data_IF_776153519865
#
_entry.id   IF_776153519865
#
_cell.length_a   1.000
_cell.length_b   1.000
_cell.length_c   1.000
_cell.angle_alpha   90.00
_cell.angle_beta   90.00
_cell.angle_gamma   90.00
#
_symmetry.space_group_name_H-M   'P 1'
#
loop_
_entity.id
_entity.type
_entity.pdbx_description
1 polymer ?
#
# COMPACT_ATOMS: atom_id res chain seq x y z
N UNK A 1 -35.61 -28.63 -65.19
CA UNK A 1 -35.37 -28.98 -63.66
C UNK A 1 -34.04 -27.87 -63.56
N UNK A 2 -34.58 -26.90 -62.74
CA UNK A 2 -33.56 -25.71 -62.20
C UNK A 2 -33.51 -25.72 -61.01
N UNK A 3 -31.73 -25.94 -60.52
CA UNK A 3 -31.21 -25.98 -58.99
C UNK A 3 -31.41 -24.51 -58.54
N UNK A 4 -32.03 -24.09 -57.71
CA UNK A 4 -31.67 -23.25 -57.10
C UNK A 4 -30.49 -23.70 -55.61
N UNK A 5 -29.12 -23.07 -56.13
CA UNK A 5 -28.12 -22.44 -55.00
C UNK A 5 -28.96 -22.07 -53.87
N UNK A 6 -28.81 -22.20 -52.96
CA UNK A 6 -29.14 -21.43 -51.52
C UNK A 6 -27.67 -21.05 -50.52
N UNK A 7 -27.16 -19.59 -51.09
CA UNK A 7 -26.53 -19.38 -50.42
C UNK A 7 -26.39 -18.99 -49.15
N UNK A 8 -25.91 -19.60 -48.05
CA UNK A 8 -26.12 -19.00 -46.46
C UNK A 8 -24.68 -17.96 -46.27
N UNK A 9 -24.93 -17.11 -46.56
CA UNK A 9 -24.19 -15.94 -46.24
C UNK A 9 -24.36 -15.93 -44.15
N UNK A 10 -23.00 -16.77 -43.75
CA UNK A 10 -22.82 -16.43 -42.39
C UNK A 10 -22.68 -14.71 -42.04
N UNK A 11 -23.29 -13.94 -41.73
CA UNK A 11 -23.09 -13.29 -41.07
C UNK A 11 -22.18 -13.14 -39.73
N UNK A 12 -20.24 -12.78 -39.81
CA UNK A 12 -19.51 -12.90 -38.67
C UNK A 12 -19.91 -11.22 -37.93
N UNK A 13 -20.75 -11.29 -36.80
CA UNK A 13 -21.10 -10.35 -35.87
C UNK A 13 -19.83 -10.08 -35.35
N UNK A 14 -18.72 -9.70 -36.11
CA UNK A 14 -17.25 -9.18 -34.96
C UNK A 14 -18.02 -8.41 -33.97
N UNK A 15 -18.13 -8.83 -32.46
CA UNK A 15 -17.98 -8.38 -31.58
C UNK A 15 -16.69 -7.62 -31.44
N UNK A 16 -16.45 -6.18 -31.88
CA UNK A 16 -15.63 -5.41 -31.19
C UNK A 16 -15.47 -5.49 -29.81
N UNK A 17 -14.48 -6.43 -29.52
CA UNK A 17 -14.21 -6.00 -28.04
C UNK A 17 -13.62 -4.53 -27.80
N UNK A 18 -14.69 -4.07 -27.13
CA UNK A 18 -14.24 -2.82 -26.77
C UNK A 18 -12.89 -2.22 -25.83
N UNK A 19 -11.90 -2.50 -26.43
CA UNK A 19 -10.34 -2.45 -25.45
C UNK A 19 -10.68 -1.08 -24.58
N UNK A 20 -11.03 -1.25 -23.29
CA UNK A 20 -10.90 -0.80 -21.78
C UNK A 20 -9.66 -0.35 -21.94
N UNK A 21 -9.23 1.38 -22.66
CA UNK A 21 -8.01 1.81 -22.90
C UNK A 21 -7.80 2.55 -21.36
N UNK A 22 -7.32 1.61 -20.34
CA UNK A 22 -6.57 2.13 -19.60
C UNK A 22 -6.11 3.38 -19.64
N UNK A 23 -6.22 4.11 -18.68
CA UNK A 23 -5.42 5.99 -19.05
C UNK A 23 -3.91 5.59 -18.36
N UNK A 24 -3.14 4.88 -18.72
CA UNK A 24 -1.78 5.10 -18.16
C UNK A 24 -1.16 6.02 -18.73
N UNK A 25 -0.73 7.07 -17.77
CA UNK A 25 0.40 8.58 -18.43
C UNK A 25 1.25 7.66 -18.66
N UNK A 26 2.17 8.42 -19.69
CA UNK A 26 3.82 8.21 -20.32
C UNK A 26 4.76 8.12 -19.26
N UNK A 27 5.99 7.72 -19.00
CA UNK A 27 6.95 7.65 -18.34
C UNK A 27 7.44 8.82 -17.62
N UNK A 28 7.05 10.27 -18.83
CA UNK A 28 7.67 11.29 -18.84
C UNK A 28 6.41 12.31 -18.08
N UNK A 29 5.17 11.87 -18.13
CA UNK A 29 4.11 12.51 -17.40
C UNK A 29 3.58 12.06 -15.97
N UNK A 30 4.76 10.81 -15.79
CA UNK A 30 4.22 9.63 -14.36
C UNK A 30 4.93 10.73 -14.07
N UNK A 31 6.71 11.11 -14.31
CA UNK A 31 7.67 11.98 -13.68
C UNK A 31 7.21 13.56 -13.28
N UNK A 32 6.41 13.98 -14.11
CA UNK A 32 6.14 15.63 -13.32
C UNK A 32 5.27 15.48 -12.61
N UNK A 33 3.90 14.81 -12.99
CA UNK A 33 3.51 14.10 -11.61
C UNK A 33 4.08 14.03 -10.43
N UNK A 34 4.64 12.79 -10.01
CA UNK A 34 5.67 12.58 -8.57
C UNK A 34 6.08 14.18 -8.31
N UNK A 35 7.09 14.58 -9.45
CA UNK A 35 7.75 15.27 -8.84
C UNK A 35 6.89 16.54 -8.63
N UNK A 36 5.67 16.76 -9.06
CA UNK A 36 4.78 18.04 -8.32
C UNK A 36 4.21 17.81 -7.19
N UNK A 37 3.75 16.66 -6.96
CA UNK A 37 3.41 15.98 -5.73
C UNK A 37 4.32 16.26 -4.43
N UNK A 38 6.05 15.71 -4.60
CA UNK A 38 6.52 15.81 -4.00
C UNK A 38 6.72 17.28 -3.45
N UNK A 39 6.58 18.27 -4.21
CA UNK A 39 6.83 19.54 -4.10
C UNK A 39 5.85 19.99 -3.03
N UNK A 40 4.69 19.64 -3.46
CA UNK A 40 3.49 20.03 -2.20
C UNK A 40 3.67 19.34 -1.04
N UNK A 41 3.89 18.09 -0.88
CA UNK A 41 4.16 17.25 0.28
C UNK A 41 5.50 18.30 0.98
N UNK A 42 6.32 19.11 0.64
CA UNK A 42 7.24 19.76 1.34
C UNK A 42 6.54 20.97 1.87
N UNK A 43 5.56 21.40 1.14
CA UNK A 43 5.20 22.47 1.67
C UNK A 43 3.42 21.95 2.52
N UNK A 44 3.32 21.15 2.35
CA UNK A 44 2.00 20.52 3.40
C UNK A 44 2.35 19.97 4.80
N UNK A 45 3.13 19.30 4.28
CA UNK A 45 3.14 17.60 5.38
C UNK A 45 4.59 17.96 6.61
N UNK A 46 5.96 18.33 5.74
CA UNK A 46 7.30 18.69 6.34
C UNK A 46 6.83 19.41 7.50
N UNK A 47 6.45 20.70 7.48
CA UNK A 47 6.64 21.53 8.05
C UNK A 47 5.94 21.20 9.55
N UNK A 48 4.54 20.56 8.88
CA UNK A 48 3.45 20.14 9.99
C UNK A 48 4.28 18.74 10.69
N UNK A 49 4.34 18.18 10.09
CA UNK A 49 5.35 16.84 11.20
C UNK A 49 6.37 17.51 12.27
N UNK A 50 7.36 18.12 11.36
CA UNK A 50 8.70 19.05 12.06
C UNK A 50 8.02 19.21 13.60
N UNK A 51 6.70 20.11 13.38
CA UNK A 51 6.65 21.06 14.72
C UNK A 51 5.98 20.02 15.06
N UNK A 52 5.10 19.27 14.74
CA UNK A 52 4.35 18.07 15.97
C UNK A 52 4.98 17.89 16.56
N UNK A 53 6.35 16.80 15.90
CA UNK A 53 7.39 16.23 17.13
C UNK A 53 8.53 17.11 17.46
N UNK A 54 8.50 18.29 17.39
CA UNK A 54 9.53 19.43 17.80
C UNK A 54 10.64 19.04 17.54
N UNK A 55 10.86 18.47 16.48
CA UNK A 55 12.28 18.32 15.55
C UNK A 55 12.54 19.68 14.95
N UNK A 56 14.07 20.22 15.22
CA UNK A 56 14.65 21.34 14.52
C UNK A 56 15.08 20.51 13.09
N UNK A 57 15.61 19.52 13.20
CA UNK A 57 16.38 18.84 11.90
C UNK A 57 16.38 17.60 11.82
N UNK A 58 15.74 17.24 10.43
CA UNK A 58 15.80 15.65 10.26
C UNK A 58 16.74 15.73 9.20
N UNK A 59 17.58 14.72 9.54
CA UNK A 59 18.68 13.81 8.49
C UNK A 59 18.44 12.48 7.55
N UNK A 60 18.18 12.75 6.26
CA UNK A 60 18.07 11.42 5.36
C UNK A 60 19.37 10.89 5.15
N UNK A 61 19.85 10.04 5.49
CA UNK A 61 21.14 9.84 5.34
C UNK A 61 21.06 8.40 4.31
N UNK A 62 21.91 8.17 3.11
CA UNK A 62 21.60 6.97 2.03
C UNK A 62 23.14 6.67 0.99
N UNK A 63 23.21 5.58 0.39
CA UNK A 63 24.12 5.53 -0.13
C UNK A 63 23.34 4.76 -1.51
N UNK A 64 23.77 4.96 -2.87
CA UNK A 64 23.42 4.00 -3.70
C UNK A 64 23.29 2.57 -3.42
N UNK A 65 22.23 1.82 -3.62
CA UNK A 65 21.99 0.37 -3.70
C UNK A 65 21.62 0.26 -2.12
N UNK A 66 21.62 1.15 -1.45
CA UNK A 66 21.24 0.67 0.13
C UNK A 66 20.45 1.96 0.40
N UNK A 67 19.16 2.40 -0.25
CA UNK A 67 18.46 3.61 0.12
C UNK A 67 17.38 3.57 1.29
N UNK A 68 17.17 4.45 1.78
CA UNK A 68 16.28 4.67 3.21
C UNK A 68 15.36 4.71 2.32
N UNK A 69 14.29 3.79 2.73
CA UNK A 69 12.55 3.93 2.54
C UNK A 69 12.24 4.98 2.17
N UNK A 70 12.92 6.47 3.34
CA UNK A 70 11.84 7.72 3.05
C UNK A 70 12.60 7.94 2.20
N UNK A 71 14.17 8.27 2.20
CA UNK A 71 14.90 9.14 0.48
C UNK A 71 14.29 8.51 -0.07
N UNK A 72 13.97 7.26 -0.68
CA UNK A 72 13.22 6.63 -1.86
C UNK A 72 12.29 8.04 -2.29
N UNK A 73 10.96 7.72 -1.79
CA UNK A 73 10.06 8.64 -2.07
C UNK A 73 10.31 10.35 -1.64
N UNK A 74 11.46 11.08 -1.69
CA UNK A 74 12.22 12.44 -1.70
C UNK A 74 13.38 12.51 -2.72
N UNK A 75 13.73 11.31 -3.47
CA UNK A 75 14.42 11.69 -4.63
C UNK A 75 13.53 12.15 -5.83
N UNK A 76 13.83 13.07 -6.63
CA UNK A 76 13.44 13.38 -7.92
C UNK A 76 12.71 11.66 -8.66
N UNK A 77 11.80 11.95 -9.42
CA UNK A 77 11.36 10.98 -10.53
C UNK A 77 12.06 9.98 -11.18
N UNK A 78 13.37 10.93 -12.01
CA UNK A 78 13.74 10.75 -12.64
C UNK A 78 14.99 10.26 -12.09
N UNK A 79 15.64 10.26 -10.66
CA UNK A 79 16.46 9.27 -9.62
C UNK A 79 16.14 8.11 -9.47
N UNK A 80 16.42 6.90 -10.42
CA UNK A 80 16.03 5.51 -9.70
C UNK A 80 16.61 4.68 -8.87
N UNK A 81 17.44 5.58 -8.13
CA UNK A 81 18.47 5.15 -6.64
C UNK A 81 19.29 6.45 -6.53
N UNK A 82 20.02 6.28 -5.06
CA UNK A 82 20.34 7.59 -4.97
C UNK A 82 21.71 7.33 -5.68
N UNK A 83 22.69 8.69 -5.66
CA UNK A 83 23.87 8.75 -5.95
C UNK A 83 25.13 8.55 -4.90
N UNK A 84 25.78 7.75 -5.00
CA UNK A 84 27.14 7.63 -3.94
C UNK A 84 26.41 7.60 -2.78
N UNK A 85 27.10 8.76 -1.68
CA UNK A 85 26.46 9.03 -0.10
C UNK A 85 25.36 10.23 -0.33
N UNK A 86 24.29 10.11 -0.93
CA UNK A 86 23.69 11.74 -0.83
C UNK A 86 23.08 11.85 1.09
N UNK A 87 23.24 12.85 1.06
CA UNK A 87 22.69 13.19 2.49
C UNK A 87 21.34 14.23 2.11
N UNK A 88 20.02 14.32 2.85
CA UNK A 88 19.12 14.87 2.65
C UNK A 88 19.39 16.12 4.22
N UNK A 89 19.27 17.10 4.41
CA UNK A 89 18.92 17.85 5.49
C UNK A 89 17.86 18.83 4.95
N UNK A 90 16.87 18.81 6.45
CA UNK A 90 15.60 19.61 6.47
C UNK A 90 15.82 19.88 7.71
N UNK A 91 16.13 21.29 7.78
CA UNK A 91 15.50 22.02 9.13
C UNK A 91 14.72 23.42 8.80
N UNK A 92 14.07 23.21 10.33
CA UNK A 92 12.93 24.41 10.42
C UNK A 92 13.09 26.08 11.29
N UNK A 93 13.33 26.65 10.51
CA UNK A 93 13.82 27.74 11.23
C UNK A 93 12.79 28.57 11.92
N UNK A 94 11.78 27.78 12.31
CA UNK A 94 10.32 28.49 12.93
C UNK A 94 9.58 29.31 12.01
N UNK A 95 9.98 29.63 10.27
CA UNK A 95 9.39 30.46 9.48
C UNK A 95 8.73 29.41 8.49
N UNK A 96 10.18 28.52 7.62
CA UNK A 96 10.03 27.80 6.53
C UNK A 96 11.12 26.47 6.96
N UNK A 97 10.81 25.47 6.15
CA UNK A 97 11.76 24.47 5.99
C UNK A 97 13.01 24.61 5.08
N UNK A 98 13.84 24.82 5.50
CA UNK A 98 15.29 25.17 4.59
C UNK A 98 15.44 23.80 4.59
N UNK A 99 15.98 23.49 3.10
CA UNK A 99 16.64 22.20 2.77
C UNK A 99 17.76 22.35 1.89
N UNK A 100 18.56 20.63 2.46
CA UNK A 100 20.23 20.88 1.91
C UNK A 100 20.66 19.71 1.40
N UNK A 101 21.00 19.63 0.08
CA UNK A 101 21.44 18.34 -0.03
C UNK A 101 23.22 18.01 -0.05
N UNK A 102 23.73 17.52 1.04
CA UNK A 102 25.22 17.30 1.37
C UNK A 102 25.47 16.09 0.21
N UNK A 103 25.51 16.50 -1.06
CA UNK A 103 26.01 15.88 -2.11
C UNK A 103 26.48 16.50 -3.66
N UNK A 104 27.09 15.86 -4.16
CA UNK A 104 27.79 16.30 -5.74
C UNK A 104 26.32 16.97 -6.56
N UNK A 105 25.22 17.00 -6.34
CA UNK A 105 24.42 17.35 -7.31
C UNK A 105 23.41 17.94 -6.38
N UNK A 106 22.33 18.72 -6.68
CA UNK A 106 20.53 19.18 -6.35
C UNK A 106 20.11 17.38 -6.43
N UNK A 107 19.22 17.71 -5.57
CA UNK A 107 18.49 16.29 -5.50
C UNK A 107 17.18 16.98 -5.87
N UNK A 108 16.86 17.23 -7.11
CA UNK A 108 15.55 17.83 -7.66
C UNK A 108 15.98 19.16 -7.62
N UNK A 109 14.44 19.73 -7.31
CA UNK A 109 14.47 20.97 -7.26
C UNK A 109 14.11 21.36 -5.81
N UNK A 110 14.08 20.56 -4.63
CA UNK A 110 13.70 20.85 -3.16
C UNK A 110 15.14 21.34 -2.79
N UNK A 111 16.11 20.10 -2.79
CA UNK A 111 17.14 19.94 -2.38
C UNK A 111 18.17 20.56 -2.88
N UNK A 112 18.78 21.97 -2.62
CA UNK A 112 19.93 22.65 -3.41
C UNK A 112 21.37 21.72 -2.79
N UNK A 113 22.56 21.92 -3.93
CA UNK A 113 23.45 21.49 -3.30
C UNK A 113 24.30 22.33 -2.48
N UNK A 114 25.08 21.76 -1.41
CA UNK A 114 25.38 22.70 -0.13
C UNK A 114 26.83 22.18 0.08
N UNK A 115 27.38 20.89 -0.82
CA UNK A 115 28.79 20.47 -0.77
C UNK A 115 29.85 20.74 -1.91
N UNK A 116 30.72 21.31 -1.97
CA UNK A 116 31.56 21.47 -2.92
C UNK A 116 32.84 20.53 -2.68
N UNK A 117 33.00 19.07 -2.79
CA UNK A 117 34.47 18.44 -2.78
C UNK A 117 35.42 19.14 -3.40
N UNK A 118 35.76 20.29 -4.12
CA UNK A 118 37.05 21.09 -4.55
C UNK A 118 37.25 21.74 -3.27
N UNK A 119 36.25 22.48 -2.57
CA UNK A 119 36.52 23.10 -1.56
C UNK A 119 37.08 22.76 -0.28
N UNK A 120 36.02 21.54 -0.02
CA UNK A 120 35.72 20.73 1.34
C UNK A 120 35.78 19.23 0.71
N UNK A 121 37.15 18.24 0.96
CA UNK A 121 36.84 17.55 0.66
C UNK A 121 36.03 16.10 1.36
N UNK A 122 35.96 16.58 2.57
CA UNK A 122 35.16 15.63 3.31
C UNK A 122 33.66 16.15 3.52
N UNK A 123 32.60 15.11 3.11
CA UNK A 123 31.38 15.35 2.97
C UNK A 123 30.85 15.31 4.57
N UNK A 124 31.41 14.57 5.34
CA UNK A 124 30.57 14.40 6.83
C UNK A 124 31.05 15.59 7.68
N UNK A 125 31.98 16.25 7.45
CA UNK A 125 32.67 17.63 7.91
C UNK A 125 31.67 18.64 7.27
N UNK A 126 31.34 19.09 6.10
CA UNK A 126 30.21 19.71 5.73
C UNK A 126 29.07 19.51 6.42
N UNK A 127 28.73 18.11 6.89
CA UNK A 127 27.34 18.23 6.93
C UNK A 127 27.35 18.86 8.78
N UNK A 128 28.67 18.37 9.42
CA UNK A 128 29.33 18.64 10.78
C UNK A 128 28.91 20.67 10.64
N UNK A 129 29.39 21.03 9.80
CA UNK A 129 29.50 22.27 9.92
C UNK A 129 27.69 23.18 9.62
N UNK A 130 27.15 22.23 8.57
CA UNK A 130 25.83 22.66 8.74
C UNK A 130 25.12 22.74 10.05
N UNK A 131 25.66 21.85 10.03
CA UNK A 131 24.66 21.12 12.19
C UNK A 131 25.33 22.39 13.05
N UNK A 132 26.33 22.45 13.14
CA UNK A 132 26.69 24.02 13.86
C UNK A 132 26.38 25.23 13.00
N UNK A 133 26.35 25.45 12.02
CA UNK A 133 26.29 26.81 11.80
C UNK A 133 24.09 26.67 12.46
N UNK A 134 23.42 25.82 12.04
CA UNK A 134 21.91 25.83 12.09
C UNK A 134 21.73 25.46 13.94
N UNK A 135 22.92 24.86 14.22
CA UNK A 135 22.60 24.50 16.14
C UNK A 135 20.98 24.07 16.42
N UNK A 136 20.51 23.05 15.75
CA UNK A 136 19.52 22.70 15.98
C UNK A 136 19.34 21.96 17.83
N UNK A 137 18.50 22.22 18.20
CA UNK A 137 18.21 21.40 19.49
C UNK A 137 17.74 20.07 19.68
N UNK A 138 17.29 19.90 18.31
CA UNK A 138 16.85 17.60 18.62
C UNK A 138 17.37 17.43 16.89
N UNK A 139 17.81 16.72 16.57
CA UNK A 139 18.61 16.13 15.06
C UNK A 139 17.99 14.57 15.04
N UNK A 140 16.96 14.66 14.23
CA UNK A 140 16.35 13.34 13.83
C UNK A 140 17.05 12.67 13.09
N UNK A 141 17.01 11.65 13.45
CA UNK A 141 17.39 10.31 12.25
C UNK A 141 16.83 9.04 11.75
N UNK A 142 16.46 8.82 10.82
CA UNK A 142 15.97 7.38 10.77
C UNK A 142 16.43 6.26 11.43
N UNK A 143 16.07 6.06 12.29
CA UNK A 143 16.71 4.76 13.07
C UNK A 143 15.34 4.28 14.03
N UNK A 144 14.90 2.96 13.42
CA UNK A 144 13.87 2.72 14.10
C UNK A 144 14.01 1.19 14.76
N UNK A 145 13.15 0.39 16.21
CA UNK A 145 13.31 -0.90 16.10
C UNK A 145 12.38 -1.55 16.23
N UNK A 146 10.63 -0.40 15.50
CA UNK A 146 9.37 -0.72 15.70
C UNK A 146 8.74 -0.95 13.93
N UNK A 147 9.42 -0.01 13.22
CA UNK A 147 9.30 0.32 11.72
C UNK A 147 10.47 -0.09 10.71
N UNK A 148 10.73 -0.84 10.22
CA UNK A 148 11.28 -0.92 8.86
C UNK A 148 11.88 0.08 7.54
N UNK A 149 10.64 0.48 7.62
CA UNK A 149 10.34 1.81 6.68
C UNK A 149 10.80 3.03 7.42
N UNK A 150 11.03 3.48 8.41
CA UNK A 150 11.94 4.08 9.54
C UNK A 150 12.95 3.60 9.86
N UNK A 151 13.97 2.61 9.51
CA UNK A 151 15.15 2.48 10.18
C UNK A 151 16.21 2.16 9.01
N UNK A 152 16.46 3.44 8.19
CA UNK A 152 16.62 3.41 7.10
C UNK A 152 18.28 4.08 7.08
N UNK A 153 18.35 4.70 8.23
CA UNK A 153 20.20 5.13 8.35
C UNK A 153 20.92 3.68 8.85
N UNK A 154 21.87 2.98 7.69
CA UNK A 154 22.94 1.91 7.90
C UNK A 154 24.10 2.32 9.13
N UNK A 155 24.60 1.14 9.88
CA UNK A 155 24.83 1.40 11.18
C UNK A 155 26.42 2.19 10.94
N UNK A 156 27.12 2.21 9.66
CA UNK A 156 28.41 3.01 9.20
C UNK A 156 27.64 4.11 8.88
N UNK A 157 26.74 4.65 8.23
CA UNK A 157 26.58 5.74 8.19
C UNK A 157 26.31 7.05 10.00
N UNK A 158 25.57 5.86 10.45
CA UNK A 158 25.02 6.40 11.69
C UNK A 158 26.61 6.57 12.55
N UNK A 159 27.88 5.71 12.32
CA UNK A 159 28.69 5.74 13.44
C UNK A 159 29.63 6.80 12.49
N UNK A 160 29.39 7.09 11.31
CA UNK A 160 30.18 8.40 10.82
C UNK A 160 29.73 9.73 11.16
N UNK A 161 28.40 9.82 11.31
CA UNK A 161 27.24 10.75 11.64
C UNK A 161 27.90 11.17 13.17
N UNK A 162 28.03 10.45 14.77
CA UNK A 162 28.43 10.30 15.37
C UNK A 162 29.80 10.35 15.41
N UNK A 163 30.78 10.02 14.69
CA UNK A 163 31.93 10.67 14.47
C UNK A 163 32.28 12.15 14.18
N UNK A 164 31.73 12.42 13.18
CA UNK A 164 31.95 13.85 12.63
C UNK A 164 31.06 15.28 13.26
N UNK A 165 30.00 14.85 14.28
CA UNK A 165 29.36 15.84 15.14
C UNK A 165 30.07 16.07 16.41
N UNK A 166 30.57 17.49 16.75
CA UNK A 166 31.02 17.62 18.09
C UNK A 166 29.99 17.25 18.97
N UNK A 167 31.00 16.75 19.93
CA UNK A 167 30.11 16.02 21.57
C UNK A 167 28.84 15.92 21.96
N UNK A 168 28.79 17.90 22.24
CA UNK A 168 27.45 19.02 22.49
C UNK A 168 26.35 18.45 21.86
N UNK A 169 26.52 18.53 20.71
CA UNK A 169 24.89 17.55 19.32
C UNK A 169 25.20 16.35 19.21
N UNK A 170 25.75 15.79 19.79
CA UNK A 170 25.63 14.00 20.20
C UNK A 170 24.32 13.91 20.89
N UNK A 171 24.34 13.75 21.71
CA UNK A 171 23.40 14.08 23.15
C UNK A 171 21.78 14.52 22.59
N UNK A 172 21.44 15.43 21.11
CA UNK A 172 20.47 16.10 20.49
C UNK A 172 19.92 15.23 19.52
N UNK A 173 20.93 13.82 18.98
CA UNK A 173 20.34 13.09 18.05
C UNK A 173 19.32 11.81 18.66
N UNK A 174 18.29 11.78 17.95
CA UNK A 174 16.98 10.92 18.36
C UNK A 174 16.50 10.53 17.24
N UNK A 175 15.55 9.92 17.40
CA UNK A 175 15.14 8.72 16.12
C UNK A 175 14.15 9.72 15.66
N UNK A 176 13.69 9.49 14.42
CA UNK A 176 12.90 9.89 13.60
C UNK A 176 11.67 9.08 13.60
N UNK A 177 11.21 7.97 13.89
CA UNK A 177 10.30 6.99 13.85
C UNK A 177 9.17 7.81 13.70
N UNK A 178 8.78 9.04 13.98
CA UNK A 178 7.10 9.34 14.30
C UNK A 178 7.21 10.31 12.73
N UNK A 179 8.30 11.66 12.77
CA UNK A 179 8.45 11.71 11.21
C UNK A 179 8.77 10.90 10.10
N UNK A 180 9.48 9.71 10.09
CA UNK A 180 9.02 8.80 8.54
C UNK A 180 8.23 8.41 8.79
N UNK A 181 7.20 7.91 9.69
CA UNK A 181 5.95 7.07 9.51
C UNK A 181 5.10 8.05 9.10
N UNK A 182 5.08 9.23 10.25
CA UNK A 182 4.01 10.45 9.35
C UNK A 182 4.10 10.93 7.73
N UNK A 183 5.38 10.81 7.17
CA UNK A 183 5.66 11.46 6.28
C UNK A 183 4.96 10.00 5.08
N UNK A 184 5.20 8.65 5.24
CA UNK A 184 4.93 7.89 4.59
C UNK A 184 2.98 7.57 4.92
N UNK A 185 2.69 7.88 5.67
CA UNK A 185 1.15 7.32 6.04
C UNK A 185 0.73 8.42 5.36
N UNK A 186 1.04 9.48 5.60
CA UNK A 186 -0.18 10.67 5.22
C UNK A 186 -0.25 11.11 3.82
N UNK A 187 -1.37 11.40 2.94
CA UNK A 187 -1.77 11.78 2.09
C UNK A 187 -2.11 13.31 1.64
N UNK A 188 -2.21 13.48 0.08
CA UNK A 188 -2.24 15.04 0.03
C UNK A 188 -3.36 14.91 -0.54
N UNK A 189 -4.19 16.11 -1.07
CA UNK A 189 -5.47 16.01 -1.75
C UNK A 189 -4.95 15.92 -3.11
N UNK A 190 -3.81 15.70 -3.93
CA UNK A 190 -3.47 15.78 -5.22
C UNK A 190 -3.30 14.19 -5.26
N UNK A 191 -2.76 13.19 -4.88
CA UNK A 191 -2.44 12.08 -4.45
C UNK A 191 -4.00 11.62 -4.26
N UNK A 192 -4.45 11.59 -3.51
CA UNK A 192 -6.05 11.40 -3.08
C UNK A 192 -6.80 11.33 -5.04
N UNK A 193 -6.68 12.07 -5.22
CA UNK A 193 -7.23 12.75 -6.62
C UNK A 193 -6.76 11.12 -7.86
N UNK A 194 -5.38 11.04 -7.63
CA UNK A 194 -5.24 10.20 -8.44
C UNK A 194 -5.70 8.69 -7.93
N UNK A 195 -5.22 8.38 -6.71
CA UNK A 195 -5.66 7.40 -6.23
C UNK A 195 -7.10 6.63 -6.67
N UNK A 196 -8.39 7.51 -6.48
CA UNK A 196 -9.59 6.69 -7.24
C UNK A 196 -9.27 6.04 -8.53
N UNK A 197 -8.55 6.94 -9.63
CA UNK A 197 -8.05 6.53 -10.97
C UNK A 197 -7.11 5.00 -11.01
N UNK A 198 -5.98 4.89 -9.95
CA UNK A 198 -5.45 3.81 -9.86
C UNK A 198 -6.40 2.41 -8.89
N UNK A 199 -7.32 2.96 -7.90
CA UNK A 199 -8.01 1.91 -8.02
C UNK A 199 -9.17 1.15 -8.91
N UNK A 200 -9.58 2.03 -9.75
CA UNK A 200 -10.36 1.30 -10.62
C UNK A 200 -9.89 0.75 -11.67
N UNK A 201 -8.43 1.28 -12.25
CA UNK A 201 -7.43 -0.04 -13.09
C UNK A 201 -7.23 -0.91 -12.19
N UNK A 202 -7.27 -1.11 -10.36
CA UNK A 202 -6.81 -2.32 -9.65
C UNK A 202 -8.16 -2.99 -10.11
N UNK A 203 -9.28 -3.19 -10.00
CA UNK A 203 -10.52 -3.29 -10.19
C UNK A 203 -10.98 -3.75 -11.40
N UNK A 204 -10.71 -3.15 -12.42
CA UNK A 204 -10.76 -3.57 -13.55
C UNK A 204 -10.02 -4.74 -14.52
N UNK A 205 -8.71 -4.66 -14.00
CA UNK A 205 -7.67 -5.81 -14.17
C UNK A 205 -8.57 -7.25 -13.53
N UNK A 206 -8.95 -7.53 -11.97
CA UNK A 206 -9.32 -7.81 -10.98
C UNK A 206 -10.50 -8.49 -11.87
N UNK A 207 -11.92 -7.68 -12.64
CA UNK A 207 -12.45 -8.14 -13.24
C UNK A 207 -12.30 -8.98 -14.31
N UNK A 208 -11.41 -8.12 -15.18
CA UNK A 208 -10.68 -9.01 -16.32
C UNK A 208 -10.00 -10.47 -16.02
N UNK A 209 -9.26 -10.68 -14.93
CA UNK A 209 -9.04 -11.64 -14.60
C UNK A 209 -9.95 -12.82 -14.12
N UNK A 210 -11.15 -12.73 -13.70
CA UNK A 210 -12.36 -13.11 -13.20
C UNK A 210 -13.16 -13.33 -14.32
N UNK A 211 -13.29 -13.12 -15.53
CA UNK A 211 -13.79 -13.18 -16.60
C UNK A 211 -13.69 -14.36 -17.73
N UNK A 212 -14.30 -14.72 -18.62
CA UNK A 212 -14.36 -16.12 -19.46
C UNK A 212 -13.04 -15.98 -20.60
N UNK A 213 -12.76 -14.66 -20.68
CA UNK A 213 -11.54 -14.91 -21.51
C UNK A 213 -10.69 -15.36 -21.00
N UNK A 214 -10.04 -15.14 -19.18
CA UNK A 214 -9.24 -15.70 -18.62
C UNK A 214 -9.78 -17.30 -18.07
N UNK A 215 -10.63 -17.06 -17.70
CA UNK A 215 -11.33 -18.87 -16.74
C UNK A 215 -12.00 -19.10 -17.33
N UNK A 216 -11.28 -20.57 -17.66
CA UNK A 216 -12.09 -21.73 -18.24
C UNK A 216 -12.66 -22.80 -17.59
N UNK A 217 -13.41 -22.88 -16.81
CA UNK A 217 -14.05 -23.75 -15.88
C UNK A 217 -13.73 -25.53 -16.13
N UNK A 218 -12.99 -25.91 -15.07
CA UNK A 218 -12.99 -27.48 -15.68
C UNK A 218 -11.45 -27.26 -16.10
N UNK A 219 -10.71 -26.38 -16.56
CA UNK A 219 -9.36 -26.45 -17.40
C UNK A 219 -8.52 -25.73 -16.54
N UNK A 220 -8.88 -24.03 -16.45
CA UNK A 220 -7.78 -23.02 -15.99
C UNK A 220 -7.46 -22.96 -14.43
N UNK A 221 -6.39 -23.57 -13.94
CA UNK A 221 -5.64 -23.37 -12.60
C UNK A 221 -5.68 -21.89 -12.02
N UNK A 222 -5.67 -22.00 -11.22
CA UNK A 222 -6.05 -20.56 -10.14
C UNK A 222 -4.17 -20.14 -10.07
N UNK A 223 -3.22 -20.90 -10.42
CA UNK A 223 -1.72 -20.37 -10.51
C UNK A 223 -1.85 -19.78 -12.53
N UNK A 224 -2.72 -20.30 -12.98
CA UNK A 224 -2.67 -19.35 -14.71
C UNK A 224 -3.16 -17.96 -13.85
N UNK A 225 -4.42 -18.13 -13.74
CA UNK A 225 -4.86 -16.72 -13.65
C UNK A 225 -4.43 -15.77 -12.69
N UNK A 226 -3.14 -16.14 -11.68
CA UNK A 226 -2.20 -15.12 -11.24
C UNK A 226 -1.28 -15.09 -12.17
N UNK A 227 -0.67 -15.72 -12.89
CA UNK A 227 0.52 -15.37 -14.10
C UNK A 227 -0.43 -14.63 -14.89
N UNK A 228 -1.48 -14.59 -15.25
CA UNK A 228 -2.25 -13.81 -16.35
C UNK A 228 -2.38 -12.29 -15.46
N UNK A 229 -2.50 -11.99 -14.01
CA UNK A 229 -2.96 -11.26 -13.63
C UNK A 229 -0.94 -10.31 -13.87
N UNK A 230 -0.15 -11.02 -13.50
CA UNK A 230 1.49 -10.90 -13.42
C UNK A 230 1.32 -10.29 -14.92
N UNK A 231 1.18 -10.91 -16.17
CA UNK A 231 1.40 -10.42 -17.28
C UNK A 231 0.65 -8.78 -17.36
N UNK A 232 -0.80 -9.40 -17.28
CA UNK A 232 -1.28 -7.99 -17.33
C UNK A 232 -0.58 -6.63 -16.88
N UNK A 233 -0.17 -6.82 -15.92
CA UNK A 233 0.15 -5.75 -14.94
C UNK A 233 1.25 -5.15 -16.02
N UNK A 234 2.26 -6.20 -16.11
CA UNK A 234 3.42 -5.69 -16.83
C UNK A 234 3.30 -5.00 -18.50
N UNK A 235 1.98 -5.83 -18.98
CA UNK A 235 1.81 -4.97 -20.66
C UNK A 235 1.02 -3.39 -20.59
N UNK A 236 0.47 -3.60 -19.21
CA UNK A 236 -0.23 -2.11 -19.06
C UNK A 236 1.58 -1.00 -18.20
N UNK A 237 2.85 -1.59 -18.31
CA UNK A 237 3.43 -0.68 -17.98
C UNK A 237 3.83 -0.37 -16.33
N UNK A 238 2.57 -0.80 -15.43
CA UNK A 238 2.87 -0.77 -13.95
C UNK A 238 3.45 -2.12 -12.91
N UNK A 239 3.43 -1.78 -12.10
CA UNK A 239 3.83 -3.17 -11.73
C UNK A 239 3.46 -3.31 -10.33
N UNK A 240 3.53 -4.82 -10.09
CA UNK A 240 2.91 -5.64 -8.94
C UNK A 240 4.11 -5.31 -7.46
N UNK A 241 3.66 -4.93 -6.30
CA UNK A 241 4.61 -4.75 -5.32
C UNK A 241 4.43 -6.20 -4.16
N UNK A 242 3.36 -7.26 -4.90
CA UNK A 242 3.76 -8.35 -4.16
C UNK A 242 3.17 -9.50 -5.56
N UNK A 243 3.44 -10.74 -5.16
CA UNK A 243 2.55 -11.85 -6.26
C UNK A 243 1.66 -11.96 -5.53
N UNK A 244 0.51 -12.09 -6.85
CA UNK A 244 -1.14 -12.03 -6.47
C UNK A 244 -1.37 -13.52 -6.19
N UNK A 245 -2.55 -13.63 -4.93
CA UNK A 245 -2.47 -15.09 -4.82
C UNK A 245 -4.19 -14.99 -5.74
N UNK A 246 -4.70 -16.26 -6.42
CA UNK A 246 -5.93 -16.71 -6.17
C UNK A 246 -5.99 -18.10 -5.57
N UNK A 247 -7.24 -18.18 -5.15
CA UNK A 247 -7.58 -19.58 -4.57
C UNK A 247 -9.44 -20.31 -4.26
N UNK A 248 -9.07 -21.17 -4.24
CA UNK A 248 -10.84 -21.64 -4.35
C UNK A 248 -11.44 -21.99 -2.77
N UNK A 249 -12.48 -21.96 -2.89
CA UNK A 249 -13.22 -22.28 -1.61
C UNK A 249 -14.43 -23.25 -2.37
N UNK A 250 -14.68 -24.67 -2.10
CA UNK A 250 -15.56 -25.03 -2.94
C UNK A 250 -16.46 -26.08 -1.37
N UNK A 251 -17.63 -26.84 -1.94
CA UNK A 251 -18.18 -27.36 -0.83
C UNK A 251 -18.35 -29.04 -1.20
N UNK A 252 -17.71 -29.16 -2.39
CA UNK A 252 -17.44 -31.15 -2.13
C UNK A 252 -15.93 -31.34 -1.99
N UNK A 253 -15.21 -30.60 -1.33
CA UNK A 253 -13.63 -31.02 -0.61
C UNK A 253 -14.22 -30.82 0.51
N UNK A 254 -13.26 -31.97 1.29
CA UNK A 254 -12.98 -32.53 2.92
C UNK A 254 -12.90 -31.10 3.48
N UNK A 255 -13.48 -31.44 4.64
CA UNK A 255 -13.12 -30.22 5.92
C UNK A 255 -12.27 -29.57 6.73
N UNK A 256 -11.11 -30.19 6.37
CA UNK A 256 -9.69 -29.89 6.79
C UNK A 256 -8.70 -28.92 6.11
N UNK A 257 -9.89 -28.37 4.55
CA UNK A 257 -8.93 -27.49 3.88
C UNK A 257 -9.47 -26.06 4.71
N UNK A 258 -10.05 -25.97 5.01
CA UNK A 258 -11.07 -24.77 5.97
C UNK A 258 -10.03 -23.73 6.61
N UNK A 259 -8.99 -24.55 7.35
CA UNK A 259 -8.46 -23.86 8.41
C UNK A 259 -7.12 -23.87 7.15
N UNK A 260 -6.96 -23.02 6.19
CA UNK A 260 -5.47 -22.71 6.02
C UNK A 260 -4.94 -21.87 6.50
N UNK A 261 -3.73 -22.19 7.47
CA UNK A 261 -3.20 -21.32 8.15
C UNK A 261 -2.26 -20.10 6.89
N UNK A 262 -2.15 -18.81 6.97
CA UNK A 262 -1.92 -18.05 6.29
C UNK A 262 -0.66 -18.23 5.71
N UNK A 263 0.38 -19.44 6.22
CA UNK A 263 1.49 -19.47 5.59
C UNK A 263 1.62 -20.51 4.66
N UNK A 264 0.27 -20.91 4.76
CA UNK A 264 0.29 -22.28 3.12
C UNK A 264 0.15 -21.12 2.10
N UNK A 265 0.95 -21.20 1.29
CA UNK A 265 0.65 -20.96 -0.49
C UNK A 265 -0.90 -21.89 -1.18
N UNK A 266 -1.65 -20.82 -2.01
CA UNK A 266 -2.45 -21.66 -2.31
C UNK A 266 -2.21 -22.75 -2.96
N UNK A 267 -2.88 -23.39 -3.65
CA UNK A 267 -2.72 -24.89 -3.94
C UNK A 267 -3.44 -24.48 -5.16
N UNK A 268 -2.35 -25.50 -6.23
CA UNK A 268 -2.59 -24.70 -7.59
C UNK A 268 -3.62 -25.84 -8.30
N UNK A 269 -5.04 -25.48 -7.91
CA UNK A 269 -6.78 -26.04 -8.06
C UNK A 269 -7.08 -25.77 -9.16
N UNK A 270 -7.39 -26.57 -10.44
CA UNK A 270 -8.46 -26.38 -11.25
C UNK A 270 -9.61 -25.55 -11.14
N UNK A 271 -9.72 -24.77 -11.26
CA UNK A 271 -11.44 -23.78 -11.05
C UNK A 271 -12.52 -24.90 -11.61
N UNK A 272 -13.36 -24.78 -10.33
CA UNK A 272 -14.83 -25.87 -10.77
C UNK A 272 -16.00 -24.81 -11.25
N UNK A 273 -16.92 -24.84 -11.57
CA UNK A 273 -18.15 -24.37 -12.09
C UNK A 273 -18.50 -24.76 -10.68
N UNK A 274 -19.18 -24.03 -10.00
CA UNK A 274 -19.68 -23.70 -7.73
C UNK A 274 -18.62 -23.31 -7.22
N UNK A 275 -17.42 -23.08 -7.56
CA UNK A 275 -16.66 -22.52 -6.73
C UNK A 275 -16.22 -20.93 -6.42
N UNK A 276 -16.23 -20.56 -5.22
CA UNK A 276 -16.12 -19.15 -4.66
C UNK A 276 -14.44 -19.22 -4.90
N UNK A 277 -14.29 -18.32 -5.97
CA UNK A 277 -12.95 -17.89 -5.98
C UNK A 277 -12.60 -16.82 -5.12
N UNK A 278 -11.68 -16.68 -4.88
CA UNK A 278 -10.90 -15.23 -4.33
C UNK A 278 -9.31 -15.25 -4.76
N UNK A 279 -9.16 -13.60 -4.93
CA UNK A 279 -7.95 -13.37 -5.44
C UNK A 279 -7.73 -12.01 -4.59
N UNK A 280 -6.13 -11.63 -3.84
CA UNK A 280 -5.29 -11.11 -3.12
C UNK A 280 -4.45 -10.46 -4.31
N UNK A 281 -4.83 -9.15 -4.24
CA UNK A 281 -3.98 -8.31 -5.80
C UNK A 281 -3.96 -6.92 -5.51
N UNK A 282 -3.02 -6.52 -5.88
CA UNK A 282 -2.02 -5.21 -5.49
C UNK A 282 -1.19 -4.38 -6.49
N UNK A 283 -1.46 -3.47 -7.26
CA UNK A 283 -0.58 -2.73 -8.35
C UNK A 283 0.06 -1.49 -7.65
N UNK A 284 0.77 -0.74 -8.23
CA UNK A 284 1.96 0.25 -8.30
C UNK A 284 1.81 1.43 -9.68
N UNK A 285 0.93 2.33 -9.43
CA UNK A 285 1.47 3.25 -9.93
C UNK A 285 1.28 4.74 -9.71
N UNK A 286 2.21 5.80 -10.05
CA UNK A 286 2.44 7.13 -9.79
C UNK A 286 2.95 6.93 -8.37
N UNK A 287 3.54 5.90 -8.14
CA UNK A 287 4.79 5.76 -6.84
C UNK A 287 3.59 5.33 -5.24
N UNK A 288 2.71 5.08 -5.62
CA UNK A 288 1.27 5.09 -4.73
C UNK A 288 0.97 3.53 -5.04
N UNK A 289 0.45 2.40 -4.09
CA UNK A 289 0.08 0.89 -4.10
C UNK A 289 -0.99 0.58 -3.75
N UNK A 290 -2.27 0.18 -4.30
CA UNK A 290 -3.03 -0.34 -3.97
C UNK A 290 -3.02 -2.08 -3.28
N UNK A 291 -3.90 -2.67 -2.46
CA UNK A 291 -4.21 -3.64 -1.89
C UNK A 291 -5.57 -4.21 -1.97
N UNK A 292 -6.06 -4.72 -2.43
CA UNK A 292 -7.63 -5.17 -2.46
C UNK A 292 -7.73 -6.93 -2.38
N UNK A 293 -9.10 -7.30 -1.78
CA UNK A 293 -9.42 -8.94 -2.02
C UNK A 293 -10.68 -8.77 -2.70
N UNK A 294 -11.17 -9.55 -3.76
CA UNK A 294 -12.09 -9.97 -4.09
C UNK A 294 -12.31 -11.09 -4.62
N UNK A 295 -14.23 -11.67 -4.33
CA UNK A 295 -14.34 -12.54 -4.39
C UNK A 295 -15.01 -12.69 -6.09
N UNK A 296 -15.47 -13.87 -6.32
CA UNK A 296 -16.21 -14.13 -7.90
C UNK A 296 -16.40 -15.40 -7.75
N UNK A 297 -17.96 -15.79 -8.10
CA UNK A 297 -18.42 -17.43 -8.12
C UNK A 297 -18.52 -17.65 -9.39
N UNK A 298 -17.91 -19.10 -9.53
CA UNK A 298 -17.64 -19.82 -10.81
C UNK A 298 -19.53 -20.21 -11.16
N UNK A 299 -20.26 -19.75 -11.91
CA UNK A 299 -21.36 -20.29 -11.96
C UNK A 299 -21.39 -21.52 -12.76
N UNK A 300 -22.39 -22.43 -11.76
CA UNK A 300 -22.85 -23.76 -12.95
C UNK A 300 -23.89 -23.45 -13.97
N UNK A 301 -23.94 -24.51 -14.77
CA UNK A 301 -24.85 -24.56 -15.90
C UNK A 301 -26.06 -24.34 -15.39
N UNK A 302 -26.83 -23.31 -16.25
CA UNK A 302 -28.20 -22.99 -15.58
C UNK A 302 -28.07 -21.38 -14.56
N UNK A 303 -27.31 -20.95 -13.91
CA UNK A 303 -26.95 -20.49 -12.67
C UNK A 303 -26.63 -19.00 -13.68
N UNK A 304 -26.95 -17.79 -13.40
CA UNK A 304 -26.37 -16.32 -13.69
C UNK A 304 -26.13 -15.57 -12.87
N UNK A 305 -26.23 -15.99 -11.30
CA UNK A 305 -25.69 -15.62 -10.15
C UNK A 305 -25.21 -16.09 -9.17
N UNK A 306 -24.47 -15.81 -8.08
CA UNK A 306 -24.02 -16.25 -6.70
C UNK A 306 -25.29 -16.95 -5.88
N UNK A 307 -25.34 -17.89 -5.56
CA UNK A 307 -26.19 -18.24 -4.55
C UNK A 307 -26.52 -17.51 -3.20
N UNK A 308 -27.79 -17.38 -2.99
CA UNK A 308 -28.27 -16.68 -1.72
C UNK A 308 -27.46 -17.29 -0.60
N UNK A 309 -27.07 -18.37 -0.38
CA UNK A 309 -26.11 -18.33 0.65
C UNK A 309 -24.78 -18.04 0.76
N UNK A 310 -24.36 -17.68 -0.28
CA UNK A 310 -22.96 -17.29 -0.58
C UNK A 310 -23.06 -15.56 -0.65
N UNK A 311 -24.26 -15.01 -1.29
CA UNK A 311 -24.27 -13.66 -0.79
C UNK A 311 -24.77 -13.10 0.72
N UNK A 312 -25.31 -13.77 1.24
CA UNK A 312 -25.34 -13.88 2.41
C UNK A 312 -24.34 -13.63 3.16
N UNK A 313 -23.22 -15.14 2.94
CA UNK A 313 -21.91 -14.80 3.83
C UNK A 313 -20.52 -13.46 3.03
N UNK A 314 -21.10 -13.06 2.15
CA UNK A 314 -20.51 -11.51 1.43
C UNK A 314 -21.16 -10.35 2.46
N UNK A 315 -22.55 -10.54 2.79
CA UNK A 315 -23.11 -9.60 3.43
C UNK A 315 -22.60 -9.26 5.18
N UNK A 316 -22.16 -10.38 5.12
CA UNK A 316 -21.32 -10.38 6.76
C UNK A 316 -20.23 -9.84 7.04
N UNK A 317 -19.46 -10.19 5.44
CA UNK A 317 -18.12 -10.07 4.95
C UNK A 317 -18.30 -8.07 5.41
N UNK A 318 -18.90 -7.80 4.36
CA UNK A 318 -19.77 -6.06 4.49
C UNK A 318 -20.04 -5.77 5.62
N UNK A 319 -20.94 -6.13 6.94
CA UNK A 319 -21.17 -6.09 7.68
C UNK A 319 -19.68 -5.50 8.46
N UNK A 320 -18.87 -6.07 8.59
CA UNK A 320 -17.72 -6.56 9.49
C UNK A 320 -16.90 -5.23 9.09
N UNK A 321 -16.89 -5.16 7.53
CA UNK A 321 -16.01 -3.97 6.97
C UNK A 321 -16.91 -2.23 7.43
N UNK A 322 -18.26 -2.11 7.67
CA UNK A 322 -18.90 -1.12 8.45
C UNK A 322 -18.28 -0.89 9.90
N UNK A 323 -18.31 -2.24 10.82
CA UNK A 323 -17.93 -1.90 12.27
C UNK A 323 -16.51 -1.62 12.03
N UNK A 324 -15.36 -1.89 11.36
CA UNK A 324 -14.14 -1.37 11.23
C UNK A 324 -14.04 0.06 10.81
N UNK A 325 -14.87 0.27 9.92
CA UNK A 325 -14.86 1.64 9.56
C UNK A 325 -15.36 2.86 10.22
N UNK A 326 -16.46 2.27 10.64
CA UNK A 326 -17.36 3.01 12.18
C UNK A 326 -16.40 3.30 13.24
N UNK A 327 -15.26 2.45 13.19
CA UNK A 327 -14.62 2.20 14.84
C UNK A 327 -13.30 3.92 14.11
N UNK A 328 -13.00 3.82 13.46
CA UNK A 328 -11.80 4.76 13.11
C UNK A 328 -12.44 6.14 13.84
N UNK A 329 -11.42 6.85 14.27
CA UNK A 329 -11.46 8.62 14.97
C UNK A 329 -9.67 8.90 15.31
N UNK A 330 -9.70 10.30 14.78
CA UNK A 330 -8.85 10.87 14.85
C UNK A 330 -8.64 10.73 16.67
N UNK A 331 -7.13 10.13 16.56
CA UNK A 331 -6.31 10.19 17.92
C UNK A 331 -6.78 8.95 18.78
N UNK A 332 -7.58 8.09 18.09
CA UNK A 332 -7.73 6.82 18.60
C UNK A 332 -6.25 5.96 18.22
N UNK A 333 -6.02 4.80 18.96
CA UNK A 333 -4.95 4.15 18.53
C UNK A 333 -5.83 2.61 18.02
N UNK A 334 -5.20 2.00 16.74
CA UNK A 334 -4.78 1.22 16.21
C UNK A 334 -5.52 -0.22 16.90
N UNK A 335 -5.09 -0.53 18.14
CA UNK A 335 -5.67 -1.21 18.97
C UNK A 335 -7.34 -0.71 19.75
N UNK A 336 -7.13 -0.05 20.06
CA UNK A 336 -8.25 1.22 20.18
C UNK A 336 -9.70 0.70 19.10
N UNK A 337 -9.42 1.02 17.67
CA UNK A 337 -9.95 0.60 16.37
C UNK A 337 -10.57 -0.72 16.42
N UNK A 338 -9.38 -1.38 16.30
CA UNK A 338 -9.78 -3.17 16.44
C UNK A 338 -10.76 -3.48 17.67
N UNK A 339 -10.45 -3.30 18.88
CA UNK A 339 -11.38 -3.66 19.98
C UNK A 339 -12.90 -3.44 19.76
N UNK A 340 -13.08 -2.09 19.37
CA UNK A 340 -13.83 -1.44 19.10
C UNK A 340 -14.82 -2.39 18.32
N UNK A 341 -14.36 -2.47 16.81
CA UNK A 341 -14.59 -3.47 15.69
C UNK A 341 -14.93 -4.71 16.29
N UNK A 342 -14.22 -5.37 16.65
CA UNK A 342 -14.54 -6.88 16.87
C UNK A 342 -15.59 -7.22 18.46
N UNK A 343 -15.57 -6.32 19.15
CA UNK A 343 -16.65 -6.10 20.13
C UNK A 343 -18.18 -5.87 19.48
N UNK A 344 -18.28 -5.44 18.35
CA UNK A 344 -20.12 -5.28 17.87
C UNK A 344 -19.22 -6.22 16.37
N UNK A 345 -18.56 -7.13 15.96
CA UNK A 345 -18.78 -7.92 15.09
C UNK A 345 -19.47 -9.27 16.00
N UNK A 346 -18.90 -9.30 16.85
CA UNK A 346 -19.08 -10.56 18.02
C UNK A 346 -20.77 -10.59 18.75
N UNK A 347 -20.55 -9.30 19.04
CA UNK A 347 -22.14 -8.88 19.82
C UNK A 347 -23.20 -9.09 18.40
N UNK A 348 -22.71 -9.09 17.01
CA UNK A 348 -23.21 -9.19 15.90
C UNK A 348 -23.89 -10.47 15.52
N UNK A 349 -23.18 -11.68 15.80
CA UNK A 349 -22.50 -13.02 15.80
C UNK A 349 -21.96 -13.15 14.65
N UNK A 350 -20.78 -12.64 14.22
CA UNK A 350 -19.98 -12.64 13.53
C UNK A 350 -19.00 -13.60 13.97
N UNK A 351 -18.15 -14.09 13.33
CA UNK A 351 -16.44 -14.91 13.96
C UNK A 351 -15.61 -13.77 12.67
N UNK A 352 -14.91 -12.33 13.56
CA UNK A 352 -14.35 -11.98 13.01
C UNK A 352 -12.93 -11.88 12.64
N UNK A 353 -11.96 -11.89 12.03
CA UNK A 353 -10.37 -11.70 11.90
C UNK A 353 -9.82 -10.43 11.37
N UNK A 354 -9.44 -9.05 11.88
CA UNK A 354 -9.03 -8.08 11.29
C UNK A 354 -7.73 -7.48 11.39
N UNK A 355 -7.08 -7.09 9.81
CA UNK A 355 -5.48 -6.89 10.02
C UNK A 355 -5.23 -5.47 8.88
N UNK A 356 -5.59 -4.74 9.42
CA UNK A 356 -6.28 -3.48 8.38
C UNK A 356 -5.01 -2.97 8.91
N UNK A 357 -4.18 -1.95 7.44
CA UNK A 357 -3.18 -1.45 7.86
C UNK A 357 -2.68 0.08 7.27
N UNK A 358 -2.16 0.96 7.30
CA UNK A 358 -1.99 2.52 6.48
C UNK A 358 -1.41 1.73 4.65
N UNK A 359 -1.56 2.61 3.95
CA UNK A 359 -0.98 2.12 2.68
C UNK A 359 -1.21 3.56 1.96
N UNK A 360 -0.27 3.54 0.71
CA UNK A 360 -0.08 4.42 0.14
C UNK A 360 1.48 4.24 -0.52
N UNK A 361 3.08 4.45 -0.25
CA UNK A 361 3.89 4.68 -0.84
C UNK A 361 4.59 3.03 -0.39
N UNK A 362 3.75 2.11 0.25
CA UNK A 362 3.92 1.08 0.28
C UNK A 362 2.97 -0.25 0.58
N UNK A 363 2.55 -0.74 0.34
CA UNK A 363 1.42 -1.62 0.30
C UNK A 363 1.04 -2.16 2.00
N UNK A 364 1.79 -2.47 2.53
CA UNK A 364 2.19 -2.69 4.03
C UNK A 364 2.76 -1.53 4.21
N UNK A 365 1.65 -0.55 4.52
CA UNK A 365 2.41 1.12 5.06
C UNK A 365 2.97 0.88 6.33
N UNK A 366 3.77 1.94 7.02
CA UNK A 366 4.13 2.36 7.89
C UNK A 366 2.90 2.95 8.96
N UNK A 367 2.16 2.65 9.98
CA UNK A 367 1.60 3.41 11.20
C UNK A 367 0.49 2.53 11.82
N UNK A 368 -0.19 3.11 12.27
CA UNK A 368 -0.99 2.32 13.00
C UNK A 368 -1.37 0.95 12.40
N UNK A 369 -1.39 -0.16 12.78
CA UNK A 369 -1.73 -1.57 12.92
C UNK A 369 -2.64 -1.57 13.76
N UNK A 370 -4.10 -1.99 12.85
CA UNK A 370 -4.73 -2.17 13.13
C UNK A 370 -5.52 -3.93 13.21
N UNK A 371 -4.61 -4.88 14.19
CA UNK A 371 -4.74 -6.33 14.14
C UNK A 371 -3.81 -7.09 13.41
N UNK A 372 -3.27 -7.78 13.89
CA UNK A 372 -2.86 -9.11 12.33
C UNK A 372 -3.55 -10.31 12.86
N UNK A 373 -3.68 -11.12 11.72
CA UNK A 373 -4.34 -12.48 11.44
C UNK A 373 -3.89 -13.24 12.74
N UNK A 374 -2.79 -13.12 13.34
CA UNK A 374 -2.79 -13.93 14.82
C UNK A 374 -2.35 -13.26 16.27
N UNK A 375 -2.69 -11.65 15.95
CA UNK A 375 -2.93 -11.05 17.06
C UNK A 375 -4.22 -10.55 17.28
N UNK A 376 -5.15 -10.88 17.44
CA UNK A 376 -6.60 -10.12 17.47
C UNK A 376 -6.78 -9.77 18.77
N UNK A 377 -6.21 -9.50 19.85
CA UNK A 377 -6.31 -8.70 21.31
C UNK A 377 -5.66 -8.16 20.97
N UNK A 378 -4.42 -7.63 20.42
CA UNK A 378 -4.28 -6.54 20.44
C UNK A 378 -2.58 -6.55 19.39
N UNK A 379 -2.47 -5.37 18.94
CA UNK A 379 -0.86 -5.36 18.31
C UNK A 379 0.20 -4.59 19.32
N UNK A 380 1.45 -5.09 19.83
CA UNK A 380 1.95 -4.52 20.70
C UNK A 380 2.93 -2.69 19.75
N UNK A 381 3.38 -2.52 20.37
CA UNK A 381 3.70 -0.90 19.73
C UNK A 381 3.07 -0.39 18.86
N UNK A 382 2.93 -1.10 17.26
CA UNK A 382 2.13 -0.66 16.17
C UNK A 382 1.23 -0.22 16.51
N UNK A 383 0.39 -0.81 16.97
CA UNK A 383 -1.26 -1.02 16.79
C UNK A 383 -1.55 -0.06 18.26
N UNK A 384 -0.52 0.93 18.80
CA UNK A 384 -0.57 1.46 19.76
C UNK A 384 -0.02 2.95 19.09
N UNK A 385 0.54 3.29 17.94
CA UNK A 385 0.01 4.40 17.22
C UNK A 385 -1.21 5.14 17.08
N UNK A 386 -1.71 6.25 16.58
CA UNK A 386 -2.49 7.08 16.63
C UNK A 386 -3.16 6.96 15.37
N UNK A 387 -4.33 6.40 15.05
CA UNK A 387 -5.37 6.74 13.93
C UNK A 387 -5.26 8.74 13.66
N UNK A 388 -4.41 9.20 12.47
CA UNK A 388 -4.41 10.49 12.04
C UNK A 388 -4.99 10.59 11.24
N UNK A 389 -5.66 11.67 11.03
CA UNK A 389 -6.47 12.48 9.44
C UNK A 389 -5.73 12.70 8.55
N UNK A 390 -6.45 12.12 7.20
CA UNK A 390 -5.35 12.24 5.92
C UNK A 390 -4.97 11.39 5.76
N UNK A 391 -4.98 9.76 6.04
CA UNK A 391 -4.23 8.46 6.14
C UNK A 391 -4.90 7.48 4.83
N UNK A 392 -4.55 6.98 4.15
CA UNK A 392 -5.30 5.54 3.38
C UNK A 392 -4.59 4.66 4.42
N UNK A 393 -5.85 3.62 4.28
CA UNK A 393 -5.78 2.31 4.72
C UNK A 393 -6.27 1.19 3.71
N UNK A 394 -5.97 0.42 3.49
CA UNK A 394 -6.02 -1.19 3.33
C UNK A 394 -7.22 -1.98 4.15
N UNK A 395 -8.46 -1.40 4.04
CA UNK A 395 -9.62 -1.90 4.94
C UNK A 395 -9.73 -3.71 5.41
N UNK A 396 -8.98 -4.31 5.56
CA UNK A 396 -8.69 -5.80 5.64
C UNK A 396 -9.27 -6.32 6.44
N UNK A 397 -9.97 -7.63 6.29
CA UNK A 397 -10.49 -8.37 7.18
C UNK A 397 -11.01 -9.67 6.84
N UNK A 398 -11.65 -10.56 7.43
CA UNK A 398 -12.47 -11.83 6.95
C UNK A 398 -13.50 -12.26 7.87
N UNK A 399 -14.29 -12.86 7.82
CA UNK A 399 -15.19 -13.60 8.82
C UNK A 399 -15.46 -14.92 8.10
N UNK A 400 -16.10 -15.84 9.48
CA UNK A 400 -15.57 -17.09 9.10
C UNK A 400 -17.39 -17.27 9.03
N UNK A 401 -17.89 -18.27 7.96
CA UNK A 401 -19.56 -18.21 8.18
C UNK A 401 -19.46 -19.91 7.87
N UNK A 402 -20.42 -20.45 8.26
CA UNK A 402 -20.93 -22.04 8.28
C UNK A 402 -21.70 -21.83 7.23
N UNK A 403 -21.53 -22.14 5.78
CA UNK A 403 -22.75 -22.99 4.68
C UNK A 403 -23.32 -23.91 4.87
N UNK A 404 -24.66 -24.12 5.32
CA UNK A 404 -25.48 -25.35 5.47
C UNK A 404 -24.96 -26.46 4.63
N UNK A 405 -25.30 -25.41 3.13
CA UNK A 405 -25.49 -26.10 1.96
C UNK A 405 -23.93 -27.01 1.46
N UNK A 406 -22.94 -26.42 1.97
CA UNK A 406 -21.68 -27.30 1.78
C UNK A 406 -21.40 -28.16 2.93
N UNK A 407 -21.86 -27.81 3.81
CA UNK A 407 -21.74 -28.56 5.37
C UNK A 407 -20.19 -28.27 6.07
N UNK A 408 -19.54 -26.87 5.26
CA UNK A 408 -18.27 -26.61 5.64
C UNK A 408 -18.54 -24.98 6.49
N UNK A 409 -17.87 -24.27 7.46
CA UNK A 409 -17.56 -23.43 7.12
C UNK A 409 -16.21 -22.82 6.06
N UNK A 410 -16.72 -21.55 5.31
CA UNK A 410 -15.95 -20.66 4.76
C UNK A 410 -15.21 -19.65 5.60
N UNK A 411 -14.42 -19.16 4.81
CA UNK A 411 -14.23 -17.43 5.10
C UNK A 411 -14.16 -16.71 3.98
N UNK A 412 -14.78 -15.67 4.64
CA UNK A 412 -15.09 -14.25 3.56
C UNK A 412 -13.95 -13.84 3.77
N UNK A 413 -13.46 -13.68 2.94
CA UNK A 413 -12.25 -12.70 2.76
C UNK A 413 -12.58 -11.32 2.04
N UNK A 414 -11.71 -10.16 2.78
CA UNK A 414 -12.44 -8.80 1.82
C UNK A 414 -11.81 -7.67 2.54
N UNK A 415 -11.10 -6.74 0.90
CA UNK A 415 -9.93 -5.93 1.46
C UNK A 415 -10.32 -4.69 0.63
N UNK A 416 -10.53 -3.63 0.98
CA UNK A 416 -10.66 -2.15 0.14
C UNK A 416 -9.63 -1.37 0.45
N UNK A 417 -9.17 -0.45 -0.38
CA UNK A 417 -8.41 1.06 -0.03
C UNK A 417 -9.87 1.79 0.38
N UNK A 418 -8.96 2.34 1.13
CA UNK A 418 -10.34 3.79 1.84
C UNK A 418 -9.60 4.60 2.69
N UNK A 419 -9.74 5.82 2.72
CA UNK A 419 -9.07 6.94 2.93
C UNK A 419 -10.00 7.30 4.11
N UNK A 420 -9.24 8.03 5.23
CA UNK A 420 -9.86 8.99 6.54
C UNK A 420 -9.34 10.15 6.84
N UNK A 421 -10.69 11.07 6.49
CA UNK A 421 -10.56 12.38 6.30
C UNK A 421 -10.49 12.99 7.59
N UNK A 422 -10.44 12.02 8.80
CA UNK A 422 -10.74 12.63 10.19
C UNK A 422 -12.06 12.55 10.70
N UNK A 423 -12.78 12.35 9.90
CA UNK A 423 -14.43 12.48 10.42
C UNK A 423 -14.92 10.96 10.24
N UNK A 424 -14.86 10.91 9.09
CA UNK A 424 -15.12 9.27 8.65
C UNK A 424 -13.67 8.83 7.39
N UNK A 425 -14.26 7.89 7.70
CA UNK A 425 -13.35 6.27 6.71
C UNK A 425 -14.47 6.32 5.02
N UNK A 426 -14.29 6.89 3.60
CA UNK A 426 -14.75 6.34 2.93
C UNK A 426 -13.49 5.75 1.98
N UNK A 427 -14.51 4.73 0.85
CA UNK A 427 -13.53 3.41 0.12
C UNK A 427 -12.94 4.64 -0.99
N UNK A 428 -12.20 4.34 -1.51
CA UNK A 428 -11.33 5.07 -2.67
C UNK A 428 -12.10 5.23 -4.22
N UNK A 429 -12.74 3.93 -4.56
CA UNK A 429 -13.03 3.98 -5.41
C UNK A 429 -14.95 3.82 -5.17
#
# INVERSE_FOLDING_TARGET
>A
MKNILILISFLFVASAATSQNFEILSLKEQAEVRDSWLKERFKQVTPSLMRREGIDMWLVISREYNEDPVMKTMLPATWLSARRTTMLVMYDNGREIETYSVARYDVGEIFKKSWDPEKQPDQWKRLAEIIIEKNPRKIAINKSANFGHADGISSFHHDKLMESIPANFKSRVVSAEKLAVGWLEKRIPEEMAAYRHIMRIAHEIIAQGFSEEVITPGVTKTEDVVWWYREKISSLGLSAWFHPTVDVQRGEVDSNEAQREFSRRPDNSIIQPGDLVHVDFGISYLGLHTDTQENAYICRIGEHDAPPYLKEAFNQGLKLMDFLTDAFQDGKTGNEVLKEALTKAVAAGLKPSIYSHPIGFHGHGAGPTIGLWDQQDGVPVTGDYQITPGTAYSIELNTRVFIPEWNKEIRMMMEEDAYFDGKKVSYID
#
